data_IF_689507781846
#
_entry.id   IF_689507781846
#
_cell.length_a   1.000
_cell.length_b   1.000
_cell.length_c   1.000
_cell.angle_alpha   90.00
_cell.angle_beta   90.00
_cell.angle_gamma   90.00
#
_symmetry.space_group_name_H-M   'P 1'
#
loop_
_entity.id
_entity.type
_entity.pdbx_description
1 polymer ?
#
# COMPACT_ATOMS: atom_id res chain seq x y z
N UNK A 1 -3.69 -19.20 -24.81
CA UNK A 1 -3.42 -19.14 -23.21
C UNK A 1 -4.08 -17.82 -22.69
N UNK A 2 -4.97 -17.84 -21.80
CA UNK A 2 -6.45 -17.40 -21.54
C UNK A 2 -5.22 -16.64 -20.99
N UNK A 3 -5.74 -14.68 -20.76
CA UNK A 3 -4.65 -14.20 -19.88
C UNK A 3 -5.19 -14.48 -18.46
N UNK A 4 -4.49 -14.72 -17.82
CA UNK A 4 -4.08 -15.05 -16.34
C UNK A 4 -4.13 -13.82 -15.59
N UNK A 5 -5.52 -13.44 -14.90
CA UNK A 5 -5.75 -12.20 -13.77
C UNK A 5 -5.01 -12.21 -12.57
N UNK A 6 -4.21 -11.18 -12.09
CA UNK A 6 -3.62 -11.40 -10.83
C UNK A 6 -4.23 -10.09 -9.98
N UNK A 7 -3.81 -9.89 -8.81
CA UNK A 7 -4.36 -8.85 -7.96
C UNK A 7 -3.10 -8.30 -7.00
N UNK A 8 -3.09 -7.05 -6.88
CA UNK A 8 -2.16 -6.10 -6.62
C UNK A 8 -2.59 -5.20 -5.42
N UNK A 9 -2.26 -5.92 -4.11
CA UNK A 9 -2.37 -5.04 -2.73
C UNK A 9 -1.64 -4.00 -2.75
N UNK A 10 -2.04 -2.79 -2.43
CA UNK A 10 -1.00 -1.81 -1.69
C UNK A 10 -1.07 -2.72 0.04
N UNK A 11 -0.47 -1.96 0.51
CA UNK A 11 -0.80 -2.68 2.37
C UNK A 11 -1.48 -1.68 3.30
N UNK A 12 -0.87 -0.63 3.27
CA UNK A 12 -1.33 0.62 4.50
C UNK A 12 -2.68 1.23 3.78
N UNK A 13 -3.38 1.22 4.93
CA UNK A 13 -5.21 1.99 4.41
C UNK A 13 -5.88 0.86 3.11
N UNK A 14 -5.06 -0.31 2.99
CA UNK A 14 -5.95 -1.05 2.37
C UNK A 14 -6.19 -2.30 2.65
N UNK A 15 -5.17 -3.36 3.00
CA UNK A 15 -5.66 -4.17 3.77
C UNK A 15 -4.98 -4.26 5.28
N UNK A 16 -4.46 -3.16 6.09
CA UNK A 16 -4.17 -3.27 7.16
C UNK A 16 -4.56 -1.21 7.55
N UNK A 17 -4.90 -1.34 8.63
CA UNK A 17 -5.73 -0.56 9.18
C UNK A 17 -4.66 0.74 10.01
N UNK A 18 -3.66 1.16 9.37
CA UNK A 18 -2.57 1.58 9.70
C UNK A 18 -2.04 3.26 9.94
N UNK A 19 -3.06 3.73 8.58
CA UNK A 19 -2.98 4.94 8.12
C UNK A 19 -3.00 6.20 9.51
N UNK A 20 -3.72 5.94 10.18
CA UNK A 20 -4.14 6.54 11.58
C UNK A 20 -3.05 6.86 12.54
N UNK A 21 -2.59 5.54 12.87
CA UNK A 21 -0.87 5.75 13.09
C UNK A 21 0.27 6.43 13.14
N UNK A 22 0.28 6.17 11.54
CA UNK A 22 1.35 6.64 10.85
C UNK A 22 0.85 8.02 10.63
N UNK A 23 -0.34 8.56 10.60
CA UNK A 23 -0.52 10.43 10.25
C UNK A 23 -0.27 10.81 12.08
N UNK A 24 -0.29 9.77 12.91
CA UNK A 24 0.31 10.08 14.65
C UNK A 24 1.60 10.40 14.48
N UNK A 25 2.06 9.67 13.91
CA UNK A 25 4.09 9.48 14.26
C UNK A 25 4.47 10.78 13.27
N UNK A 26 3.69 11.14 11.92
CA UNK A 26 4.21 11.91 11.28
C UNK A 26 4.42 13.37 11.80
N UNK A 27 2.83 14.04 12.10
CA UNK A 27 2.68 14.49 13.00
C UNK A 27 3.58 14.58 13.91
N UNK A 28 3.96 13.48 14.68
CA UNK A 28 5.27 14.01 16.31
C UNK A 28 6.44 14.34 15.37
N UNK A 29 6.63 13.86 14.31
CA UNK A 29 8.44 13.75 13.76
C UNK A 29 8.46 15.28 13.30
N UNK A 30 6.95 15.98 12.50
CA UNK A 30 7.24 17.59 11.95
C UNK A 30 6.99 18.32 13.56
N UNK A 31 6.67 18.01 14.70
CA UNK A 31 6.86 18.79 15.57
C UNK A 31 7.96 18.64 16.02
N UNK A 32 9.00 17.84 16.08
CA UNK A 32 10.51 17.66 16.33
C UNK A 32 11.17 18.12 15.55
N UNK A 33 11.19 17.92 14.57
CA UNK A 33 11.97 18.38 12.73
C UNK A 33 10.98 19.28 12.04
N UNK A 34 10.46 20.43 12.54
CA UNK A 34 9.79 20.54 11.81
C UNK A 34 9.90 20.65 10.18
N UNK A 35 9.35 20.66 8.99
CA UNK A 35 9.11 20.32 7.90
C UNK A 35 8.62 22.07 7.04
N UNK A 36 7.70 22.34 8.11
CA UNK A 36 6.92 23.92 7.26
C UNK A 36 6.32 23.30 6.13
N UNK A 37 5.76 22.11 6.20
CA UNK A 37 4.72 21.63 5.30
C UNK A 37 3.70 21.64 5.51
N UNK A 38 2.28 22.44 4.79
CA UNK A 38 0.99 22.15 5.42
C UNK A 38 0.40 21.01 5.31
N UNK A 39 -0.37 19.94 6.53
CA UNK A 39 -0.44 18.68 6.73
C UNK A 39 0.41 17.56 5.77
N UNK A 40 1.53 17.83 6.52
CA UNK A 40 2.95 16.96 6.35
C UNK A 40 2.57 15.87 6.29
N UNK A 41 1.97 14.99 7.14
CA UNK A 41 1.49 13.69 7.00
C UNK A 41 0.70 13.27 6.02
N UNK A 42 -0.04 13.90 5.71
CA UNK A 42 -0.74 13.73 4.46
C UNK A 42 -0.29 13.59 2.83
N UNK A 43 0.84 14.61 2.93
CA UNK A 43 1.64 14.89 1.64
C UNK A 43 2.71 13.79 1.71
N UNK A 44 2.80 13.21 2.39
CA UNK A 44 4.19 12.15 1.95
C UNK A 44 3.33 10.69 1.90
N UNK A 45 1.84 10.33 2.07
CA UNK A 45 1.48 9.19 2.08
C UNK A 45 1.93 8.39 0.65
N UNK A 46 1.94 7.50 0.42
CA UNK A 46 2.66 6.46 -0.52
C UNK A 46 3.51 6.63 -1.23
N UNK A 47 4.90 7.54 -0.04
CA UNK A 47 6.05 7.72 -0.58
C UNK A 47 7.02 6.83 0.51
N UNK A 48 7.81 5.84 -0.38
CA UNK A 48 9.05 5.63 0.72
C UNK A 48 9.90 6.21 1.81
N UNK A 49 10.26 5.80 2.52
CA UNK A 49 10.90 6.47 3.76
C UNK A 49 12.12 7.24 3.32
N UNK A 50 12.99 6.72 2.40
CA UNK A 50 14.47 7.07 1.90
C UNK A 50 13.82 8.62 1.46
N UNK A 51 12.65 8.41 0.58
CA UNK A 51 12.63 9.61 -0.19
C UNK A 51 11.75 10.82 0.91
N UNK A 52 10.99 10.05 1.77
CA UNK A 52 10.72 11.34 2.78
C UNK A 52 12.03 12.50 3.39
N UNK A 53 12.92 11.35 3.82
CA UNK A 53 13.82 11.86 4.54
C UNK A 53 14.55 12.41 3.94
N UNK A 54 14.94 11.90 2.44
CA UNK A 54 15.77 12.72 1.54
C UNK A 54 15.26 14.20 0.93
N UNK A 55 14.21 14.33 1.13
CA UNK A 55 12.95 15.36 0.72
C UNK A 55 12.93 16.62 2.24
N UNK A 56 12.67 16.09 3.10
CA UNK A 56 12.19 16.87 3.91
C UNK A 56 13.34 17.42 4.87
N UNK A 57 14.24 16.01 5.37
CA UNK A 57 14.84 16.32 6.32
C UNK A 57 16.22 16.48 6.34
N UNK A 58 17.17 16.99 7.27
CA UNK A 58 18.57 17.46 6.89
C UNK A 58 19.50 15.86 7.59
N UNK A 59 20.66 15.46 6.80
CA UNK A 59 20.71 13.95 6.45
C UNK A 59 21.49 13.76 7.95
N UNK A 60 21.68 14.46 8.94
CA UNK A 60 22.11 14.22 10.33
C UNK A 60 21.62 13.82 11.30
N UNK A 61 20.24 13.98 10.62
CA UNK A 61 18.55 13.43 11.37
C UNK A 61 18.39 12.73 10.92
N UNK A 62 18.48 11.95 10.19
CA UNK A 62 17.80 10.78 9.42
C UNK A 62 17.72 9.43 10.96
N UNK A 63 18.81 9.28 10.55
CA UNK A 63 18.99 8.25 12.03
C UNK A 63 18.15 8.29 13.09
N UNK A 64 17.69 9.54 13.56
CA UNK A 64 17.00 9.53 14.72
C UNK A 64 15.85 9.28 14.38
N UNK A 65 15.17 9.96 13.59
CA UNK A 65 13.79 9.64 12.68
C UNK A 65 13.64 8.39 12.47
N UNK A 66 14.53 7.69 11.99
CA UNK A 66 14.32 6.07 11.80
C UNK A 66 14.58 5.42 13.02
N UNK A 67 14.94 5.75 13.77
CA UNK A 67 15.13 5.73 15.11
C UNK A 67 13.30 5.41 15.58
N UNK A 68 13.37 6.37 15.76
CA UNK A 68 11.59 7.41 15.81
C UNK A 68 10.13 5.80 15.47
N UNK A 69 10.66 5.94 13.81
CA UNK A 69 9.58 5.25 13.64
C UNK A 69 9.75 3.60 13.64
N UNK A 70 10.93 2.87 14.01
CA UNK A 70 10.88 1.82 14.28
C UNK A 70 10.70 1.47 15.59
N UNK A 71 10.61 2.18 16.96
CA UNK A 71 10.13 2.51 17.86
C UNK A 71 8.12 2.34 18.13
N UNK A 72 8.52 3.33 16.87
CA UNK A 72 6.69 3.34 17.02
C UNK A 72 5.64 2.05 16.50
N UNK A 73 6.66 1.55 14.55
CA UNK A 73 6.40 0.39 14.13
C UNK A 73 6.27 -0.76 15.03
N UNK A 74 7.19 -1.17 16.21
CA UNK A 74 7.34 -2.14 17.08
C UNK A 74 6.39 -2.11 17.92
N UNK A 75 5.20 -1.51 18.08
CA UNK A 75 4.02 -0.69 19.53
C UNK A 75 3.10 -0.79 18.46
N UNK A 76 2.74 -0.73 17.09
CA UNK A 76 1.95 -0.73 16.65
C UNK A 76 0.85 -2.08 16.22
N UNK A 77 -0.67 -1.50 16.21
CA UNK A 77 -1.37 -2.66 15.72
C UNK A 77 -1.43 -2.81 14.64
N UNK A 78 -1.63 -3.94 13.98
CA UNK A 78 -1.48 -4.50 12.14
C UNK A 78 -2.88 -4.95 11.70
N UNK A 79 -4.32 -4.03 12.55
CA UNK A 79 -5.00 -4.73 12.38
C UNK A 79 -5.56 -4.66 10.67
N UNK A 80 -6.00 -6.24 10.26
CA UNK A 80 -6.79 -6.17 8.80
C UNK A 80 -7.63 -5.24 9.01
N UNK A 81 -8.30 -4.56 7.49
CA UNK A 81 -9.57 -4.25 7.46
C UNK A 81 -10.39 -5.09 7.35
N UNK A 82 -11.81 -4.86 7.42
CA UNK A 82 -12.64 -5.81 8.19
C UNK A 82 -12.85 -6.42 6.49
N UNK A 83 -13.14 -7.99 6.15
CA UNK A 83 -13.52 -8.71 5.45
C UNK A 83 -12.51 -8.31 4.12
N UNK A 84 -11.21 -8.10 4.58
CA UNK A 84 -9.88 -8.12 4.03
C UNK A 84 -9.39 -9.88 4.08
N UNK A 85 -9.66 -10.32 5.11
CA UNK A 85 -8.66 -11.83 4.82
C UNK A 85 -9.83 -12.91 4.31
N UNK A 86 -11.29 -12.55 4.32
CA UNK A 86 -12.25 -12.93 3.27
C UNK A 86 -11.83 -12.89 2.14
N UNK A 87 -12.12 -11.68 1.61
CA UNK A 87 -11.77 -11.65 -0.14
C UNK A 87 -10.16 -12.22 -0.16
N UNK A 88 -9.08 -11.98 0.22
CA UNK A 88 -7.91 -12.84 0.62
C UNK A 88 -8.25 -14.25 0.26
N UNK A 89 -8.76 -15.03 1.06
CA UNK A 89 -9.34 -16.48 0.85
C UNK A 89 -10.05 -16.58 -0.21
N UNK A 90 -11.01 -16.09 -0.48
CA UNK A 90 -12.00 -16.40 -2.11
C UNK A 90 -10.62 -16.12 -3.15
N UNK A 91 -9.71 -15.24 -3.43
CA UNK A 91 -8.95 -14.91 -4.40
C UNK A 91 -8.30 -15.99 -3.82
N UNK A 92 -7.58 -16.40 -3.14
CA UNK A 92 -7.01 -17.64 -3.20
C UNK A 92 -7.40 -19.13 -3.09
N UNK A 93 -8.70 -19.26 -3.10
CA UNK A 93 -9.66 -20.43 -3.59
C UNK A 93 -9.69 -20.22 -4.93
N UNK A 94 -10.09 -19.30 -5.50
CA UNK A 94 -9.95 -19.28 -6.81
C UNK A 94 -9.06 -19.26 -7.91
N UNK A 95 -7.66 -19.66 -7.32
CA UNK A 95 -6.35 -19.69 -7.69
C UNK A 95 -5.88 -18.54 -8.61
N UNK A 96 -6.40 -17.29 -7.72
CA UNK A 96 -5.84 -15.70 -8.41
C UNK A 96 -4.58 -15.50 -8.01
N UNK A 97 -3.55 -15.19 -8.28
CA UNK A 97 -2.21 -15.14 -7.77
C UNK A 97 -2.23 -13.59 -7.32
N UNK A 98 -1.52 -13.60 -6.44
CA UNK A 98 -1.64 -12.03 -5.67
C UNK A 98 -0.36 -11.90 -4.83
N UNK A 99 -0.43 -10.69 -4.77
CA UNK A 99 1.09 -9.66 -4.49
C UNK A 99 0.43 -8.46 -3.65
N UNK A 100 1.71 -8.35 -2.54
CA UNK A 100 1.47 -6.96 -2.04
C UNK A 100 2.72 -6.33 -2.55
N UNK A 101 1.80 -5.44 -2.60
CA UNK A 101 3.23 -3.88 -3.17
C UNK A 101 3.30 -2.78 -2.52
N UNK A 102 3.82 -2.55 -1.17
CA UNK A 102 4.16 -1.86 -0.39
C UNK A 102 5.31 -1.01 -0.64
N UNK A 103 5.27 0.73 0.16
CA UNK A 103 6.19 1.43 0.15
C UNK A 103 6.91 1.45 1.13
N UNK A 104 6.73 0.58 2.04
CA UNK A 104 6.89 0.41 3.62
C UNK A 104 8.49 -0.68 3.43
N UNK A 105 9.38 -0.63 4.21
CA UNK A 105 10.20 -1.55 4.68
C UNK A 105 10.17 -2.83 4.91
N UNK A 106 11.57 -3.76 5.06
CA UNK A 106 11.50 -4.97 5.33
C UNK A 106 11.24 -5.19 6.94
N UNK A 107 11.72 -3.38 7.42
CA UNK A 107 11.65 -3.83 8.97
C UNK A 107 10.21 -3.75 9.75
N UNK A 108 9.52 -2.68 8.94
CA UNK A 108 8.13 -3.13 9.18
C UNK A 108 7.05 -4.19 8.94
N UNK A 109 7.32 -4.93 7.65
CA UNK A 109 6.83 -6.26 7.26
C UNK A 109 7.13 -7.11 8.18
N UNK A 110 8.36 -7.38 8.74
CA UNK A 110 8.82 -8.54 10.42
C UNK A 110 7.75 -7.78 11.47
N UNK A 111 7.64 -6.69 11.55
CA UNK A 111 6.39 -6.47 12.70
C UNK A 111 5.00 -7.07 12.13
N UNK A 112 4.65 -6.86 10.80
CA UNK A 112 3.20 -7.61 10.55
C UNK A 112 3.60 -9.23 10.82
N UNK A 113 4.52 -9.68 10.04
CA UNK A 113 4.42 -10.86 10.66
C UNK A 113 4.73 -11.57 11.89
N UNK A 114 5.51 -11.11 12.45
CA UNK A 114 5.00 -11.02 14.10
C UNK A 114 3.80 -11.07 14.49
N UNK A 115 2.84 -10.13 13.98
CA UNK A 115 1.79 -10.53 14.36
C UNK A 115 0.30 -11.13 13.62
N UNK A 116 1.04 -11.53 12.52
CA UNK A 116 0.70 -12.36 11.52
C UNK A 116 1.01 -13.05 10.78
N UNK A 117 1.70 -14.23 11.26
CA UNK A 117 2.29 -15.62 11.29
C UNK A 117 2.11 -16.31 9.79
N UNK A 118 0.76 -16.05 9.22
CA UNK A 118 0.03 -16.48 8.34
C UNK A 118 -0.03 -15.41 7.08
N UNK A 119 0.49 -14.62 7.20
CA UNK A 119 0.26 -13.56 6.59
C UNK A 119 0.88 -13.80 4.93
N UNK A 120 1.58 -14.72 4.66
CA UNK A 120 2.63 -14.92 3.90
C UNK A 120 1.80 -16.02 3.05
N UNK A 121 1.16 -16.47 3.30
CA UNK A 121 0.49 -17.30 3.04
C UNK A 121 -0.72 -17.36 2.12
N UNK A 122 -0.93 -16.02 2.27
CA UNK A 122 -1.81 -15.88 1.20
C UNK A 122 -1.49 -15.46 -0.03
N UNK A 123 0.11 -14.57 -0.44
CA UNK A 123 0.62 -14.21 -1.14
C UNK A 123 1.61 -15.08 -2.45
N UNK A 124 1.60 -14.96 -3.49
CA UNK A 124 2.83 -15.31 -4.14
C UNK A 124 3.79 -14.46 -4.34
N UNK A 125 3.60 -13.10 -4.05
CA UNK A 125 5.04 -12.15 -3.74
C UNK A 125 4.80 -10.97 -2.84
N UNK A 126 5.67 -10.41 -2.27
CA UNK A 126 5.97 -9.09 -1.56
C UNK A 126 6.87 -8.40 -2.28
N UNK A 127 6.27 -7.17 -2.77
CA UNK A 127 7.52 -6.07 -3.14
C UNK A 127 7.21 -4.80 -1.85
N UNK A 128 8.67 -4.77 -1.44
CA UNK A 128 8.79 -3.96 -0.49
C UNK A 128 9.49 -2.33 -0.92
N UNK A 129 9.62 -1.38 -0.69
CA UNK A 129 9.96 -0.38 -0.76
C UNK A 129 11.30 -0.20 -1.20
N UNK A 130 11.95 -0.88 -1.24
CA UNK A 130 13.46 -0.99 -0.90
C UNK A 130 13.67 -1.69 -2.12
N UNK A 131 12.79 -2.07 -2.97
CA UNK A 131 13.10 -3.28 -4.03
C UNK A 131 13.07 -2.61 -5.24
N UNK A 132 12.73 -1.27 -5.17
CA UNK A 132 12.11 -0.12 -6.46
C UNK A 132 13.06 0.84 -6.39
N UNK A 133 13.36 0.97 -7.59
CA UNK A 133 14.39 2.39 -7.72
C UNK A 133 13.24 3.58 -7.96
N UNK A 134 12.16 3.47 -7.98
CA UNK A 134 11.25 4.91 -8.18
C UNK A 134 10.07 4.31 -7.40
N UNK A 135 10.03 5.40 -6.51
CA UNK A 135 8.63 4.96 -5.76
C UNK A 135 7.49 5.77 -6.18
N UNK A 136 6.35 5.21 -5.58
CA UNK A 136 4.69 5.43 -5.89
C UNK A 136 4.49 7.53 -6.24
N UNK A 137 4.45 8.17 -7.19
CA UNK A 137 3.91 7.77 -8.27
C UNK A 137 4.04 6.75 -9.63
N UNK A 138 5.42 6.50 -9.29
CA UNK A 138 5.80 5.70 -10.65
C UNK A 138 5.71 4.65 -10.61
N UNK A 139 5.28 3.53 -12.06
CA UNK A 139 4.61 2.39 -11.84
C UNK A 139 5.46 1.65 -11.36
N UNK A 140 6.84 1.25 -11.42
CA UNK A 140 7.53 0.45 -11.39
C UNK A 140 7.57 -0.33 -10.39
N UNK A 141 6.60 -0.60 -9.17
CA UNK A 141 6.31 -1.30 -8.34
C UNK A 141 5.70 -2.18 -8.48
N UNK A 142 4.49 -1.33 -9.35
CA UNK A 142 3.61 -2.85 -9.10
C UNK A 142 3.59 -3.38 -10.95
N UNK A 143 4.25 -2.95 -11.70
CA UNK A 143 4.79 -3.77 -12.78
C UNK A 143 5.83 -4.94 -12.30
N UNK A 144 6.61 -4.06 -11.54
CA UNK A 144 8.17 -5.41 -10.43
C UNK A 144 6.53 -6.32 -9.79
N UNK A 145 5.38 -6.19 -9.41
CA UNK A 145 4.58 -7.00 -8.93
C UNK A 145 3.65 -8.08 -9.55
N UNK A 146 3.40 -7.43 -10.80
CA UNK A 146 3.05 -8.07 -12.01
C UNK A 146 3.68 -9.06 -12.43
N UNK A 147 4.84 -8.65 -12.94
CA UNK A 147 6.22 -9.82 -13.17
C UNK A 147 5.91 -11.22 -12.23
N UNK A 148 6.40 -10.43 -10.83
CA UNK A 148 6.63 -11.70 -9.61
C UNK A 148 5.36 -12.59 -9.68
N UNK A 149 4.48 -12.58 -9.66
CA UNK A 149 3.27 -13.16 -10.08
C UNK A 149 3.15 -13.98 -11.52
N UNK A 150 3.44 -13.54 -12.27
CA UNK A 150 3.70 -13.85 -13.66
C UNK A 150 2.20 -13.55 -14.53
N UNK A 151 1.63 -12.63 -14.29
CA UNK A 151 0.73 -11.52 -14.71
C UNK A 151 0.92 -10.48 -15.73
N UNK A 152 0.37 -10.30 -16.90
CA UNK A 152 0.22 -9.14 -17.54
C UNK A 152 -0.57 -7.94 -16.64
N UNK A 153 0.46 -6.83 -16.80
CA UNK A 153 -0.37 -5.86 -15.72
C UNK A 153 -1.26 -5.69 -16.48
N UNK A 154 -1.81 -5.24 -17.46
CA UNK A 154 -2.84 -5.03 -18.00
C UNK A 154 -4.16 -6.06 -17.74
N UNK A 155 -4.11 -6.94 -17.05
CA UNK A 155 -5.01 -8.31 -16.76
C UNK A 155 -4.87 -7.95 -15.10
N UNK A 156 -3.70 -7.21 -14.59
CA UNK A 156 -4.02 -6.98 -13.19
C UNK A 156 -5.31 -6.38 -12.42
N UNK A 157 -5.68 -6.45 -10.99
CA UNK A 157 -6.30 -5.59 -10.67
C UNK A 157 -5.49 -4.93 -9.53
N UNK A 158 -5.34 -3.87 -8.97
CA UNK A 158 -4.43 -2.70 -7.90
C UNK A 158 -5.56 -2.33 -7.28
N UNK A 159 -5.20 -2.47 -5.56
CA UNK A 159 -6.25 -1.99 -5.17
C UNK A 159 -5.12 -0.76 -3.69
N UNK A 160 -5.81 0.02 -3.58
CA UNK A 160 -4.64 1.30 -3.26
C UNK A 160 -5.70 2.52 -2.75
N UNK A 161 -5.51 3.78 -1.88
CA UNK A 161 -6.21 4.36 -1.10
C UNK A 161 -5.15 5.49 -0.89
N UNK A 162 -4.20 5.94 -1.82
CA UNK A 162 -3.48 6.69 -1.38
C UNK A 162 -3.25 7.40 -3.09
N UNK A 163 -3.12 8.97 -3.00
CA UNK A 163 -3.19 9.45 -4.82
C UNK A 163 -2.08 9.32 -5.27
N UNK A 164 -0.42 8.86 -5.34
CA UNK A 164 0.44 8.38 -5.22
C UNK A 164 -0.13 6.82 -5.77
N UNK A 165 -0.08 6.25 -5.11
CA UNK A 165 -0.41 4.76 -5.27
C UNK A 165 -1.84 4.41 -6.72
N UNK A 166 -2.57 4.86 -6.49
CA UNK A 166 -3.55 5.23 -7.75
C UNK A 166 -3.01 5.89 -8.99
N UNK A 167 -2.33 6.78 -8.57
CA UNK A 167 -1.53 7.14 -9.99
C UNK A 167 -0.40 6.04 -10.54
N UNK A 168 0.40 5.65 -9.76
CA UNK A 168 1.08 4.55 -10.53
C UNK A 168 0.08 3.52 -11.16
N UNK A 169 -0.52 3.25 -10.21
CA UNK A 169 -1.35 1.70 -10.66
C UNK A 169 -2.08 2.11 -11.97
N UNK A 170 -2.75 3.34 -12.83
CA UNK A 170 -2.88 3.92 -13.64
C UNK A 170 -2.04 3.89 -14.59
N UNK A 171 -0.99 4.49 -14.09
CA UNK A 171 0.24 4.52 -15.00
C UNK A 171 0.88 3.64 -15.31
N UNK A 172 1.00 2.27 -14.69
CA UNK A 172 1.31 0.80 -15.00
C UNK A 172 -0.17 0.17 -16.04
N UNK A 173 -0.97 0.90 -16.07
CA UNK A 173 -1.91 0.27 -17.22
C UNK A 173 -2.73 -0.85 -16.38
N UNK A 174 -2.69 -1.06 -15.36
CA UNK A 174 -3.50 -2.09 -14.04
C UNK A 174 -5.08 -1.18 -14.09
N UNK A 175 -6.27 -2.52 -13.86
CA UNK A 175 -7.46 -1.78 -13.21
C UNK A 175 -7.12 -1.70 -11.68
N UNK A 176 -7.51 -0.44 -12.25
CA UNK A 176 -7.20 0.36 -10.29
C UNK A 176 -8.73 0.65 -9.57
N UNK A 177 -8.75 0.19 -8.53
CA UNK A 177 -10.09 0.13 -7.53
C UNK A 177 -9.83 1.02 -6.37
N UNK A 178 -9.81 1.44 -6.26
CA UNK A 178 -9.77 2.83 -4.56
C UNK A 178 -10.33 2.98 -3.53
N UNK A 179 -9.47 2.39 -2.26
CA UNK A 179 -10.55 2.44 -1.03
C UNK A 179 -10.48 4.04 -0.75
N UNK A 180 -11.58 4.06 -0.29
CA UNK A 180 -12.06 5.34 0.83
C UNK A 180 -11.51 5.36 2.07
N UNK A 181 -10.46 4.89 2.46
CA UNK A 181 -10.32 3.88 3.69
C UNK A 181 -8.96 5.73 4.50
N UNK A 182 -8.48 5.59 3.21
CA UNK A 182 -7.19 7.04 3.52
C UNK A 182 -7.74 8.45 3.58
N UNK A 183 -8.35 8.64 2.03
CA UNK A 183 -9.12 9.98 1.01
C UNK A 183 -10.47 9.20 1.37
N UNK A 184 -10.98 10.89 1.11
CA UNK A 184 -12.90 10.96 1.07
C UNK A 184 -12.87 10.43 -0.62
N UNK A 185 -14.25 9.79 -0.81
CA UNK A 185 -14.51 9.09 -1.96
C UNK A 185 -14.59 10.32 -2.54
N UNK A 186 -15.08 11.23 -2.38
CA UNK A 186 -15.23 12.34 -3.58
C UNK A 186 -14.08 13.02 -4.09
N UNK A 187 -12.78 12.99 -3.38
CA UNK A 187 -11.43 13.28 -3.38
C UNK A 187 -10.91 11.97 -4.67
N UNK A 188 -11.37 10.92 -4.63
CA UNK A 188 -11.33 9.48 -5.41
C UNK A 188 -12.08 9.73 -6.91
N UNK A 189 -12.70 10.53 -7.17
CA UNK A 189 -13.53 10.21 -8.25
C UNK A 189 -12.14 10.91 -9.26
N UNK A 190 -12.52 10.08 -10.67
CA UNK A 190 -11.68 10.64 -11.40
C UNK A 190 -10.41 9.90 -11.29
N UNK A 191 -9.90 9.13 -10.49
CA UNK A 191 -8.59 9.02 -9.73
C UNK A 191 -8.57 7.45 -9.83
N UNK A 192 -9.52 6.63 -10.27
CA UNK A 192 -9.53 4.82 -10.52
C UNK A 192 -10.80 4.60 -10.83
N UNK A 193 -10.50 3.14 -11.05
CA UNK A 193 -11.83 2.79 -12.63
C UNK A 193 -13.00 2.57 -11.29
N UNK A 194 -13.14 2.07 -10.41
CA UNK A 194 -13.87 1.93 -9.18
C UNK A 194 -13.43 2.41 -7.90
N UNK A 195 -14.06 2.48 -7.50
CA UNK A 195 -14.05 2.98 -5.63
C UNK A 195 -15.33 2.61 -4.59
N UNK A 196 -14.42 1.88 -3.66
CA UNK A 196 -15.11 0.98 -2.55
C UNK A 196 -14.75 1.58 -1.39
N UNK A 197 -15.85 1.65 -0.23
CA UNK A 197 -15.58 1.77 1.36
C UNK A 197 -14.14 1.36 1.80
N UNK A 198 -14.53 -0.13 1.88
CA UNK A 198 -13.79 -1.55 2.08
C UNK A 198 -14.33 -2.69 1.32
N UNK A 199 -13.66 -4.12 1.64
CA UNK A 199 -13.83 -5.07 1.35
C UNK A 199 -15.33 -5.46 2.26
N UNK A 200 -16.04 -5.10 2.61
CA UNK A 200 -17.60 -5.56 3.59
C UNK A 200 -18.22 -6.09 2.23
N UNK A 201 -18.46 -7.30 2.35
CA UNK A 201 -19.47 -7.77 0.73
C UNK A 201 -19.03 -7.39 -0.76
N UNK A 202 -17.76 -7.03 -0.37
CA UNK A 202 -16.73 -7.16 -1.68
C UNK A 202 -16.66 -8.44 -2.17
N UNK A 203 -16.93 -9.06 -3.68
CA UNK A 203 -16.66 -10.00 -4.20
C UNK A 203 -15.43 -10.06 -5.46
N UNK A 204 -15.21 -11.39 -6.35
CA UNK A 204 -14.34 -11.37 -7.22
C UNK A 204 -15.30 -10.77 -8.33
N UNK A 205 -16.60 -11.15 -8.19
CA UNK A 205 -17.56 -11.00 -9.39
C UNK A 205 -17.60 -9.20 -9.53
N UNK A 206 -17.62 -8.43 -8.21
CA UNK A 206 -17.57 -7.16 -8.17
C UNK A 206 -16.11 -6.35 -8.64
N UNK A 207 -14.88 -6.88 -8.74
CA UNK A 207 -13.71 -6.71 -8.94
C UNK A 207 -13.48 -7.21 -10.11
N UNK A 208 -14.19 -7.84 -10.81
CA UNK A 208 -14.53 -8.82 -12.18
C UNK A 208 -15.18 -7.57 -13.52
N UNK A 209 -16.38 -6.67 -12.42
CA UNK A 209 -16.61 -5.35 -13.09
C UNK A 209 -16.24 -4.12 -13.68
N UNK A 210 -14.89 -4.34 -13.19
CA UNK A 210 -14.21 -3.55 -13.20
C UNK A 210 -13.87 -2.97 -15.41
#
# INVERSE_FOLDING_TARGET
MGNRIGVLFDLDGVLLDTEGFYSQLWAHVDECYPTHVADFAHVIKGSNLEKILNTYFAPDKHDEIVAMLHRFQQNMRYNFFKDAPRFLAELKEAGIPMCVVTSSDEAKMQAVYAQHPHFTDYFDAIVVGNMVSRCKPDPECFLMGAERIGCNIADCYVFEDSFSGLQAGMSAGAHVIALATTNSRESLIGKAHKIIDDFAGFTIDDMLSV
#
